data_IF_157717292180
#
_entry.id   IF_157717292180
#
_cell.length_a   1.000
_cell.length_b   1.000
_cell.length_c   1.000
_cell.angle_alpha   90.00
_cell.angle_beta   90.00
_cell.angle_gamma   90.00
#
_symmetry.space_group_name_H-M   'P 1'
#
loop_
_entity.id
_entity.type
_entity.pdbx_description
1 polymer ?
#
# COMPACT_ATOMS: atom_id res chain seq x y z
N UNK A 1 -7.77 27.43 9.59
CA UNK A 1 -6.45 27.69 9.76
C UNK A 1 -5.59 26.33 10.46
N UNK A 2 -4.79 25.44 9.42
CA UNK A 2 -4.30 24.36 10.16
C UNK A 2 -3.39 24.80 11.19
N UNK A 3 -3.51 24.04 12.02
CA UNK A 3 -1.95 24.24 12.88
C UNK A 3 -0.95 23.53 12.03
N UNK A 4 0.14 24.24 11.82
CA UNK A 4 1.33 23.41 11.49
C UNK A 4 1.84 22.13 12.25
N UNK A 5 1.73 21.23 11.20
CA UNK A 5 2.17 19.79 11.94
C UNK A 5 3.83 19.70 12.30
N UNK A 6 3.69 19.91 13.91
CA UNK A 6 4.92 19.73 14.50
C UNK A 6 6.12 18.36 14.04
N UNK A 7 7.27 18.40 13.44
CA UNK A 7 7.71 17.47 13.40
C UNK A 7 8.34 16.51 14.46
N UNK A 8 8.15 15.71 14.69
CA UNK A 8 7.48 14.88 15.45
C UNK A 8 9.23 13.79 16.02
N UNK A 9 9.70 14.10 17.09
CA UNK A 9 11.03 13.22 17.53
C UNK A 9 11.13 11.94 17.06
N UNK A 10 12.21 11.48 16.86
CA UNK A 10 12.33 10.21 17.00
C UNK A 10 12.14 9.11 17.64
N UNK A 11 12.44 9.58 19.30
CA UNK A 11 11.59 8.82 20.33
C UNK A 11 10.00 8.79 20.66
N UNK A 12 9.26 10.07 20.02
CA UNK A 12 8.14 10.53 20.29
C UNK A 12 7.61 9.05 19.00
N UNK A 13 8.51 8.98 17.84
CA UNK A 13 7.79 7.79 16.56
C UNK A 13 8.23 6.46 17.19
N UNK A 14 9.09 6.55 17.51
CA UNK A 14 9.82 4.83 18.43
C UNK A 14 8.63 4.60 19.54
N UNK A 15 8.17 5.28 20.53
CA UNK A 15 7.30 5.04 21.46
C UNK A 15 6.10 4.95 20.71
N UNK A 16 5.41 5.86 19.42
CA UNK A 16 3.97 5.58 18.63
C UNK A 16 4.12 4.28 17.96
N UNK A 17 5.14 4.12 17.28
CA UNK A 17 5.32 2.39 16.67
C UNK A 17 5.19 1.36 17.87
N UNK A 18 5.84 1.40 18.84
CA UNK A 18 6.03 0.33 20.18
C UNK A 18 4.30 0.27 20.56
N UNK A 19 3.57 1.18 20.39
CA UNK A 19 1.95 1.26 21.08
C UNK A 19 1.00 0.80 19.72
N UNK A 20 1.65 1.02 18.91
CA UNK A 20 0.81 0.55 17.58
C UNK A 20 1.05 -0.99 17.27
N UNK A 21 2.28 -1.44 17.48
CA UNK A 21 3.13 -2.74 17.81
C UNK A 21 1.94 -3.67 18.88
N UNK A 22 1.83 -3.17 19.77
CA UNK A 22 1.40 -3.83 21.14
C UNK A 22 -0.67 -3.83 20.52
N UNK A 23 -0.88 -2.70 20.02
CA UNK A 23 -2.39 -2.90 19.42
C UNK A 23 -2.79 -3.78 18.47
N UNK A 24 -1.73 -3.85 17.36
CA UNK A 24 -1.64 -4.91 16.39
C UNK A 24 -1.94 -6.53 16.75
N UNK A 25 -0.77 -6.67 17.77
CA UNK A 25 -0.87 -8.05 18.99
C UNK A 25 -2.04 -8.00 19.36
N UNK A 26 -2.54 -7.25 20.16
CA UNK A 26 -3.96 -7.29 20.93
C UNK A 26 -5.05 -7.74 20.16
N UNK A 27 -4.90 -7.28 18.93
CA UNK A 27 -6.19 -7.44 18.33
C UNK A 27 -5.83 -7.52 16.78
N UNK A 28 -5.30 -9.08 16.61
CA UNK A 28 -4.87 -9.08 15.14
C UNK A 28 -5.51 -8.57 14.32
N UNK A 29 -5.43 -7.67 12.73
CA UNK A 29 -5.87 -7.48 12.59
C UNK A 29 -6.26 -7.84 11.05
N UNK A 30 -7.00 -8.06 10.05
CA UNK A 30 -7.09 -9.04 8.94
C UNK A 30 -6.72 -8.15 7.71
N UNK A 31 -5.27 -8.84 7.37
CA UNK A 31 -4.55 -7.53 6.16
C UNK A 31 -4.39 -8.30 4.81
N UNK A 32 -5.57 -7.80 4.13
CA UNK A 32 -5.39 -7.67 2.41
C UNK A 32 -4.68 -7.56 2.04
N UNK A 33 -3.28 -8.18 1.25
CA UNK A 33 -2.49 -7.95 0.54
C UNK A 33 -3.04 -7.93 -0.87
N UNK A 34 -2.62 -7.59 -2.10
CA UNK A 34 -2.61 -7.43 -3.25
C UNK A 34 -0.76 -7.35 -3.47
N UNK A 35 0.25 -7.74 -3.70
CA UNK A 35 1.40 -7.39 -3.96
C UNK A 35 2.24 -8.33 -4.99
N UNK A 36 3.65 -7.97 -4.72
CA UNK A 36 4.42 -8.33 -5.97
C UNK A 36 4.98 -9.68 -5.77
N UNK A 37 4.72 -10.49 -6.42
CA UNK A 37 5.47 -12.02 -6.42
C UNK A 37 7.09 -12.16 -5.84
N UNK A 38 7.61 -10.96 -5.94
CA UNK A 38 9.30 -11.18 -5.24
C UNK A 38 9.10 -10.81 -3.88
N UNK A 39 8.13 -10.49 -3.01
CA UNK A 39 8.14 -10.32 -1.81
C UNK A 39 6.62 -10.77 -1.41
N UNK A 40 5.97 -11.56 -2.07
CA UNK A 40 4.92 -11.98 -1.45
C UNK A 40 4.85 -12.44 -0.01
N UNK A 41 6.17 -14.09 -0.14
CA UNK A 41 6.07 -14.59 0.95
C UNK A 41 6.43 -13.81 2.33
N UNK A 42 7.46 -12.47 1.83
CA UNK A 42 8.43 -11.66 3.02
C UNK A 42 7.26 -10.99 3.31
N UNK A 43 6.31 -10.57 2.86
CA UNK A 43 5.22 -9.60 3.21
C UNK A 43 4.71 -10.07 4.44
N UNK A 44 3.92 -11.55 4.02
CA UNK A 44 3.02 -12.44 4.75
C UNK A 44 3.61 -12.67 6.15
N UNK A 45 5.23 -13.23 6.31
CA UNK A 45 6.01 -13.07 7.03
C UNK A 45 6.12 -12.01 8.10
N UNK A 46 6.43 -10.91 7.42
CA UNK A 46 6.42 -9.39 8.74
C UNK A 46 5.56 -9.43 9.49
N UNK A 47 4.15 -9.65 8.19
CA UNK A 47 3.03 -9.09 9.43
C UNK A 47 2.60 -9.95 10.46
N UNK A 48 2.91 -11.42 9.95
CA UNK A 48 2.39 -12.74 10.88
C UNK A 48 3.43 -12.25 12.21
N UNK A 49 4.61 -11.47 11.79
CA UNK A 49 5.73 -11.63 13.20
C UNK A 49 5.49 -10.24 13.80
N UNK A 50 4.72 -9.30 13.00
CA UNK A 50 3.69 -7.93 13.90
C UNK A 50 2.53 -8.43 14.67
N UNK A 51 2.19 -9.41 13.97
CA UNK A 51 0.87 -9.72 14.81
C UNK A 51 -0.59 -10.21 14.05
N UNK A 52 -0.32 -9.15 12.68
CA UNK A 52 -1.37 -9.24 11.81
C UNK A 52 -2.07 -11.07 11.29
N UNK A 53 -3.23 -10.79 10.90
CA UNK A 53 -3.24 -12.09 9.25
C UNK A 53 -3.31 -11.23 7.97
N UNK A 54 -1.83 -11.79 7.41
CA UNK A 54 -1.77 -11.63 6.19
C UNK A 54 -2.62 -12.36 5.33
N UNK A 55 -3.43 -11.83 4.70
CA UNK A 55 -4.27 -12.94 3.30
C UNK A 55 -3.83 -12.50 2.02
N UNK A 56 -3.17 -13.88 0.74
CA UNK A 56 -3.06 -12.69 -0.49
C UNK A 56 -3.61 -13.31 -1.49
N UNK A 57 -5.27 -12.24 -1.43
CA UNK A 57 -6.45 -12.69 -2.59
C UNK A 57 -5.94 -11.10 -3.80
N UNK A 58 -5.69 -12.36 -4.88
CA UNK A 58 -5.33 -11.40 -6.09
C UNK A 58 -5.81 -11.69 -7.06
N UNK A 59 -7.45 -12.62 -6.94
CA UNK A 59 -7.85 -12.86 -7.60
C UNK A 59 -9.76 -12.15 -8.12
N UNK A 60 -9.42 -12.14 -9.33
CA UNK A 60 -10.39 -11.34 -9.86
C UNK A 60 -12.22 -12.09 -9.25
N UNK A 61 -13.22 -10.88 -8.55
CA UNK A 61 -14.11 -11.72 -7.86
C UNK A 61 -14.50 -12.32 -6.52
N UNK A 62 -12.61 -11.87 -5.94
CA UNK A 62 -12.84 -12.82 -4.83
C UNK A 62 -12.21 -11.30 -4.15
N UNK A 63 -11.43 -10.62 -4.88
CA UNK A 63 -10.70 -9.36 -4.15
C UNK A 63 -11.62 -8.06 -3.49
N UNK A 64 -12.72 -8.20 -4.54
CA UNK A 64 -14.01 -6.94 -3.91
C UNK A 64 -14.40 -7.13 -2.32
N UNK A 65 -15.17 -8.67 -2.76
CA UNK A 65 -15.93 -8.84 -1.02
C UNK A 65 -14.88 -9.06 0.08
N UNK A 66 -13.91 -9.60 -0.31
CA UNK A 66 -12.56 -10.06 0.73
C UNK A 66 -11.84 -8.47 1.09
N UNK A 67 -11.81 -7.69 0.74
CA UNK A 67 -11.38 -6.39 1.08
C UNK A 67 -12.26 -5.35 1.86
N UNK A 68 -13.19 -5.40 1.03
CA UNK A 68 -14.50 -5.19 2.19
C UNK A 68 -14.65 -5.79 3.46
N UNK A 69 -14.05 -6.78 3.94
CA UNK A 69 -14.21 -7.51 4.82
C UNK A 69 -13.04 -7.46 6.00
N UNK A 70 -11.72 -7.06 5.25
CA UNK A 70 -10.43 -6.69 5.85
C UNK A 70 -10.29 -5.75 6.83
N UNK A 71 -9.57 -5.87 7.46
CA UNK A 71 -9.24 -4.82 8.80
C UNK A 71 -8.54 -3.00 7.75
N UNK A 72 -7.72 -3.45 6.72
CA UNK A 72 -6.74 -2.97 6.32
C UNK A 72 -6.29 -3.63 4.58
N UNK A 73 -6.08 -2.60 3.44
CA UNK A 73 -5.70 -3.27 2.45
C UNK A 73 -4.43 -2.77 1.99
N UNK A 74 -3.50 -3.19 1.47
CA UNK A 74 -2.28 -3.22 1.08
C UNK A 74 -2.12 -3.24 -0.58
N UNK A 75 -1.99 -2.32 -1.47
CA UNK A 75 -1.96 -1.96 -3.12
C UNK A 75 -0.22 -1.89 -3.33
N UNK A 76 0.40 -3.33 -4.07
CA UNK A 76 1.63 -2.86 -4.27
C UNK A 76 1.87 -3.42 -5.84
N UNK A 77 2.55 -2.14 -6.27
CA UNK A 77 2.01 -2.30 -8.10
C UNK A 77 3.50 -3.01 -8.47
N UNK A 78 4.11 -3.78 -7.61
CA UNK A 78 5.85 -4.75 -8.19
C UNK A 78 5.62 -5.01 -9.49
N UNK A 79 5.15 -5.97 -9.57
CA UNK A 79 4.40 -7.01 -10.72
C UNK A 79 3.14 -7.18 -11.00
N UNK A 80 3.18 -5.90 -11.50
CA UNK A 80 1.03 -6.40 -11.48
C UNK A 80 0.58 -7.13 -12.88
N UNK A 81 0.36 -8.40 -12.22
CA UNK A 81 -0.48 -8.95 -13.77
C UNK A 81 -1.34 -9.01 -14.48
N UNK A 82 -1.96 -8.83 -15.10
CA UNK A 82 -3.07 -8.68 -16.08
C UNK A 82 -4.54 -8.99 -15.02
N UNK A 83 -4.38 -9.95 -14.65
CA UNK A 83 -4.97 -10.43 -12.76
C UNK A 83 -5.22 -9.71 -11.58
N UNK A 84 -3.80 -9.19 -11.53
CA UNK A 84 -3.37 -7.79 -10.02
C UNK A 84 -4.25 -6.87 -10.68
N UNK A 85 -4.14 -6.58 -11.81
CA UNK A 85 -4.55 -4.98 -11.94
C UNK A 85 -6.20 -4.93 -11.93
N UNK A 86 -7.05 -6.10 -12.52
CA UNK A 86 -8.39 -5.89 -12.28
C UNK A 86 -8.92 -6.23 -10.52
N UNK A 87 -8.01 -7.43 -10.01
CA UNK A 87 -8.21 -8.09 -8.64
C UNK A 87 -7.97 -6.21 -7.55
N UNK A 88 -7.31 -5.69 -8.24
CA UNK A 88 -6.25 -4.30 -7.22
C UNK A 88 -7.94 -3.31 -7.35
N UNK A 89 -8.82 -2.72 -8.48
CA UNK A 89 -9.64 -2.28 -8.95
C UNK A 89 -10.63 -2.55 -7.98
N UNK A 90 -10.95 -4.18 -7.91
CA UNK A 90 -11.97 -4.36 -7.06
C UNK A 90 -12.08 -4.32 -5.80
N UNK A 91 -10.79 -4.69 -5.12
CA UNK A 91 -10.43 -4.47 -3.70
C UNK A 91 -10.63 -2.98 -2.99
N UNK A 92 -10.04 -2.00 -4.11
CA UNK A 92 -10.03 -1.14 -3.86
C UNK A 92 -11.74 -0.75 -3.94
N UNK A 93 -12.55 -0.96 -4.73
CA UNK A 93 -13.93 -0.45 -4.74
C UNK A 93 -14.68 -0.96 -4.01
N UNK A 94 -14.33 -2.46 -3.50
CA UNK A 94 -14.59 -2.89 -1.90
C UNK A 94 -14.08 -2.42 -0.82
N UNK A 95 -12.73 -1.76 -0.51
CA UNK A 95 -12.35 -1.00 0.11
C UNK A 95 -13.35 0.26 0.71
N UNK A 96 -13.02 0.95 -0.42
CA UNK A 96 -14.11 2.31 -0.78
C UNK A 96 -15.27 2.06 0.22
N UNK A 97 -15.81 1.20 -0.46
CA UNK A 97 -17.68 0.65 -0.21
C UNK A 97 -17.86 0.32 0.89
N UNK A 98 -16.75 0.02 2.02
CA UNK A 98 -16.95 -0.32 3.49
C UNK A 98 -16.00 0.37 4.38
N UNK A 99 -15.33 1.62 3.86
CA UNK A 99 -14.79 2.53 4.12
C UNK A 99 -13.01 1.49 4.85
N UNK A 100 -12.73 0.64 4.32
CA UNK A 100 -11.46 -0.03 5.00
C UNK A 100 -10.83 0.61 4.39
N UNK A 101 -9.46 1.52 5.45
CA UNK A 101 -8.48 1.81 5.19
C UNK A 101 -7.38 1.08 4.42
N UNK A 102 -6.75 1.95 3.60
CA UNK A 102 -5.86 0.90 2.19
C UNK A 102 -4.39 2.24 1.75
N UNK A 103 -3.58 1.29 1.39
CA UNK A 103 -2.39 1.94 0.67
C UNK A 103 -1.91 1.51 0.02
N UNK A 104 -1.91 2.27 -0.84
CA UNK A 104 -0.64 2.05 -2.04
C UNK A 104 0.68 2.50 -2.36
N UNK A 105 1.59 1.24 -2.49
CA UNK A 105 2.69 1.19 -2.97
C UNK A 105 2.90 1.43 -4.30
N UNK A 106 3.11 2.61 -4.95
CA UNK A 106 3.97 2.60 -6.37
C UNK A 106 4.45 2.36 -6.31
N UNK A 107 5.15 1.01 -6.68
CA UNK A 107 6.61 0.51 -7.00
C UNK A 107 7.32 0.73 -8.54
N UNK A 108 8.30 1.40 -8.95
CA UNK A 108 9.04 1.45 -9.76
C UNK A 108 7.78 2.12 -11.09
N UNK A 109 7.06 3.37 -10.63
CA UNK A 109 6.74 3.82 -11.58
C UNK A 109 7.13 5.31 -12.49
N UNK A 110 6.65 6.03 -13.37
CA UNK A 110 7.08 6.63 -14.30
C UNK A 110 7.83 6.24 -15.42
N UNK A 111 8.76 5.07 -15.39
CA UNK A 111 9.42 4.49 -16.68
C UNK A 111 8.78 3.20 -17.40
N UNK A 112 7.68 2.82 -16.22
CA UNK A 112 7.32 1.62 -16.70
C UNK A 112 5.37 1.65 -16.98
N UNK A 113 5.29 2.00 -17.89
CA UNK A 113 3.68 2.50 -18.41
C UNK A 113 2.65 1.36 -17.90
N UNK A 114 2.73 0.57 -18.08
CA UNK A 114 1.65 -0.11 -16.93
C UNK A 114 1.16 0.15 -15.60
N UNK A 115 2.50 -0.08 -14.85
CA UNK A 115 2.13 0.58 -13.67
C UNK A 115 1.76 2.04 -13.56
N UNK A 116 2.31 2.66 -13.53
CA UNK A 116 2.38 3.88 -13.98
C UNK A 116 0.93 4.66 -14.01
N UNK A 117 0.28 4.32 -15.02
CA UNK A 117 -1.00 4.86 -15.23
C UNK A 117 -1.77 4.15 -14.36
N UNK A 118 -1.83 2.55 -13.68
CA UNK A 118 -2.52 2.15 -12.83
C UNK A 118 -2.41 2.68 -11.65
N UNK A 119 -1.21 3.12 -11.13
CA UNK A 119 -1.02 4.10 -10.04
C UNK A 119 -1.57 5.26 -10.12
N UNK A 120 -1.30 6.30 -10.88
CA UNK A 120 -2.49 7.02 -10.94
C UNK A 120 -4.26 7.21 -10.87
N UNK A 121 -4.34 6.16 -11.82
CA UNK A 121 -5.95 5.56 -11.69
C UNK A 121 -6.00 5.39 -9.77
N UNK A 122 -5.30 4.48 -9.57
CA UNK A 122 -5.71 4.05 -7.80
C UNK A 122 -5.31 5.15 -7.04
N UNK A 123 -4.53 6.34 -7.11
CA UNK A 123 -3.76 7.24 -6.38
C UNK A 123 -5.06 8.59 -6.58
N UNK A 124 -5.88 8.81 -7.76
CA UNK A 124 -7.24 9.42 -7.64
C UNK A 124 -8.16 8.84 -6.99
N UNK A 125 -8.58 7.55 -6.76
CA UNK A 125 -9.17 7.00 -5.49
C UNK A 125 -8.99 7.59 -3.64
N UNK A 126 -7.74 8.20 -3.73
CA UNK A 126 -7.55 8.69 -2.29
C UNK A 126 -7.25 7.51 -1.04
N UNK A 127 -6.06 6.99 -1.40
CA UNK A 127 -5.65 5.94 -0.45
C UNK A 127 -5.43 6.72 0.71
N UNK A 128 -5.81 5.89 1.92
CA UNK A 128 -5.29 6.59 3.67
C UNK A 128 -3.71 7.04 3.70
N UNK A 129 -2.91 6.07 2.96
CA UNK A 129 -1.70 6.33 2.99
C UNK A 129 -0.95 5.98 1.31
N UNK A 130 0.16 6.84 0.71
CA UNK A 130 0.69 5.88 -0.05
C UNK A 130 2.49 6.06 0.36
N UNK A 131 2.96 4.91 0.43
CA UNK A 131 3.92 4.37 0.50
C UNK A 131 5.20 4.47 -0.91
N UNK A 132 6.54 4.93 -1.12
CA UNK A 132 6.92 5.09 -2.45
C UNK A 132 8.36 5.89 -1.44
N UNK A 133 9.42 5.54 -2.71
CA UNK A 133 10.34 6.16 -2.24
C UNK A 133 10.36 7.76 -3.07
N UNK A 134 11.70 8.74 -2.80
CA UNK A 134 11.14 10.03 -3.19
C UNK A 134 11.12 10.28 -4.70
N UNK A 135 11.51 9.33 -5.35
CA UNK A 135 11.20 9.54 -6.96
C UNK A 135 10.13 8.93 -7.62
N UNK A 136 9.47 7.71 -6.92
CA UNK A 136 8.01 7.49 -6.72
C UNK A 136 7.06 8.56 -6.55
N UNK A 137 7.09 8.89 -5.64
CA UNK A 137 6.68 9.66 -4.81
C UNK A 137 6.26 11.00 -6.07
N UNK A 138 7.38 11.44 -6.46
CA UNK A 138 7.48 12.74 -7.40
C UNK A 138 7.11 12.70 -8.73
N UNK A 139 7.04 11.19 -9.73
CA UNK A 139 6.64 10.60 -10.48
C UNK A 139 5.19 10.55 -10.34
N UNK A 140 4.11 10.40 -9.09
CA UNK A 140 2.93 10.23 -9.15
C UNK A 140 2.43 11.73 -8.62
N UNK A 141 3.50 12.29 -8.08
CA UNK A 141 2.55 13.69 -8.70
C UNK A 141 3.33 14.58 -9.66
N UNK A 142 3.98 13.96 -10.97
CA UNK A 142 3.78 14.17 -12.53
C UNK A 142 5.05 14.90 -12.34
N UNK A 143 6.26 15.49 -11.41
CA UNK A 143 7.63 15.94 -11.97
C UNK A 143 8.68 14.96 -11.52
N UNK A 144 8.85 13.80 -12.23
CA UNK A 144 9.39 13.03 -12.74
C UNK A 144 9.30 11.43 -13.28
N UNK A 145 10.54 11.26 -14.30
CA UNK A 145 10.44 9.90 -14.92
C UNK A 145 10.14 8.81 -13.88
N UNK A 146 10.51 8.73 -12.87
CA UNK A 146 10.52 7.86 -12.00
C UNK A 146 12.29 7.53 -11.42
N UNK A 147 12.41 6.34 -10.37
CA UNK A 147 13.22 5.73 -10.20
C UNK A 147 13.91 4.50 -11.27
N UNK A 148 14.51 3.88 -11.12
CA UNK A 148 15.24 2.50 -11.41
C UNK A 148 14.96 1.67 -10.32
N UNK A 149 13.73 0.85 -10.85
CA UNK A 149 13.37 -0.12 -10.00
C UNK A 149 12.77 0.09 -8.16
N UNK A 150 13.54 0.18 -7.54
CA UNK A 150 13.18 0.61 -5.97
C UNK A 150 13.81 1.47 -5.68
N UNK A 151 15.44 2.04 -6.46
CA UNK A 151 16.13 3.11 -6.03
C UNK A 151 15.96 4.45 -6.45
N UNK A 152 15.73 5.53 -5.56
CA UNK A 152 15.23 6.24 -6.03
C UNK A 152 16.54 6.93 -6.87
N UNK A 153 16.31 7.88 -7.70
CA UNK A 153 17.33 8.64 -8.76
C UNK A 153 17.28 10.30 -9.07
N UNK A 154 16.08 10.99 -8.25
CA UNK A 154 15.77 12.08 -7.87
C UNK A 154 16.38 12.05 -6.57
N UNK A 155 17.51 12.70 -5.70
CA UNK A 155 17.73 13.15 -4.58
C UNK A 155 17.81 14.26 -3.94
#
# INVERSE_FOLDING_TARGET
MSDPVRPQSVLDLAVTAGRLREEVRATPPLTHCITNAVVTGFTANVLLALGAAPAMVDIVGEAEPFAAAASGLLINLGTPTPEQREASREAVAGALAAGTPWVLDPVAIGTLPVRTALAHELAALRPTAIRGNASEILALAGHSSGGRGVDATDG
#
